data_IF_977689138764
#
_entry.id   IF_977689138764
#
_cell.length_a   1.000
_cell.length_b   1.000
_cell.length_c   1.000
_cell.angle_alpha   90.00
_cell.angle_beta   90.00
_cell.angle_gamma   90.00
#
_symmetry.space_group_name_H-M   'P 1'
#
loop_
_entity.id
_entity.type
_entity.pdbx_description
1 polymer ?
#
# COMPACT_ATOMS: atom_id res chain seq x y z
N UNK A 1 72.63 130.44 -44.84
CA UNK A 1 72.44 128.79 -44.54
C UNK A 1 72.41 128.41 -43.24
N UNK A 2 71.42 128.75 -42.43
CA UNK A 2 71.81 128.45 -40.90
C UNK A 2 70.51 128.14 -40.59
N UNK A 3 69.15 127.53 -41.30
CA UNK A 3 67.83 127.51 -40.40
C UNK A 3 67.45 126.01 -41.16
N UNK A 4 68.40 125.44 -41.95
CA UNK A 4 67.99 124.19 -42.54
C UNK A 4 68.02 123.09 -40.92
N UNK A 5 69.00 123.36 -39.92
CA UNK A 5 68.91 122.53 -38.84
C UNK A 5 68.11 122.35 -37.92
N UNK A 6 66.99 123.34 -38.17
CA UNK A 6 65.61 123.40 -36.96
C UNK A 6 65.08 122.41 -37.33
N UNK A 7 64.62 121.92 -38.46
CA UNK A 7 63.31 121.36 -39.07
C UNK A 7 63.82 119.41 -38.93
N UNK A 8 65.31 119.36 -38.61
CA UNK A 8 64.97 118.13 -38.93
C UNK A 8 65.17 117.33 -37.15
N UNK A 9 65.45 118.49 -36.17
CA UNK A 9 64.83 117.88 -34.92
C UNK A 9 63.45 117.18 -34.74
N UNK A 10 62.68 118.09 -35.45
CA UNK A 10 61.24 118.20 -35.20
C UNK A 10 60.73 117.04 -36.36
N UNK A 11 61.84 116.41 -36.88
CA UNK A 11 61.05 115.21 -37.74
C UNK A 11 60.99 113.76 -37.31
N UNK A 12 62.23 113.90 -36.12
CA UNK A 12 62.56 112.76 -35.79
C UNK A 12 61.76 112.85 -34.32
N UNK A 13 61.39 113.71 -33.29
CA UNK A 13 60.53 114.20 -32.64
C UNK A 13 59.26 113.47 -32.56
N UNK A 14 58.68 113.62 -34.33
CA UNK A 14 57.14 113.47 -34.22
C UNK A 14 57.29 111.37 -34.54
N UNK A 15 58.38 111.32 -35.66
CA UNK A 15 58.54 109.51 -35.65
C UNK A 15 59.13 108.96 -34.47
N UNK A 16 59.21 109.44 -33.36
CA UNK A 16 59.13 108.56 -32.01
C UNK A 16 58.08 108.45 -31.18
N UNK A 17 56.89 109.85 -31.55
CA UNK A 17 55.95 109.82 -31.07
C UNK A 17 54.87 108.48 -31.65
N UNK A 18 55.32 108.16 -32.88
CA UNK A 18 53.96 107.11 -33.59
C UNK A 18 54.23 105.63 -33.39
N UNK A 19 55.31 105.51 -32.99
CA UNK A 19 55.81 103.87 -32.68
C UNK A 19 55.06 103.67 -31.56
N UNK A 20 54.89 104.29 -30.72
CA UNK A 20 54.45 103.68 -28.81
C UNK A 20 52.64 103.58 -28.81
N UNK A 21 52.09 103.47 -29.51
CA UNK A 21 50.56 103.02 -29.07
C UNK A 21 50.01 102.16 -30.29
N UNK A 22 50.08 100.58 -30.87
CA UNK A 22 49.27 99.59 -31.05
C UNK A 22 49.50 98.77 -30.24
N UNK A 23 48.55 98.95 -29.27
CA UNK A 23 47.78 97.90 -28.60
C UNK A 23 46.87 97.03 -29.38
N UNK A 24 47.52 95.86 -29.36
CA UNK A 24 46.62 94.83 -30.37
C UNK A 24 45.42 94.17 -29.68
N UNK A 25 44.43 95.28 -29.71
CA UNK A 25 43.42 94.76 -29.90
C UNK A 25 42.27 93.40 -30.70
N UNK A 26 42.94 92.73 -30.27
CA UNK A 26 42.35 91.09 -31.26
C UNK A 26 40.77 91.28 -30.44
N UNK A 27 39.97 91.77 -31.37
CA UNK A 27 38.66 91.46 -31.45
C UNK A 27 38.88 90.33 -31.89
N UNK A 28 38.01 88.72 -31.44
CA UNK A 28 37.24 87.94 -31.59
C UNK A 28 36.11 88.11 -31.52
N UNK A 29 35.55 88.05 -32.35
CA UNK A 29 33.65 89.12 -33.18
C UNK A 29 33.62 87.56 -33.67
N UNK A 30 32.36 87.27 -32.72
CA UNK A 30 31.90 86.31 -33.38
C UNK A 30 31.59 84.60 -33.43
N UNK A 31 32.89 84.01 -32.63
CA UNK A 31 33.45 82.46 -32.70
C UNK A 31 33.12 82.33 -31.57
N UNK A 32 32.83 81.12 -31.14
CA UNK A 32 32.84 80.65 -29.75
C UNK A 32 34.11 80.96 -28.80
N UNK A 33 34.39 80.61 -27.80
CA UNK A 33 35.96 80.42 -26.88
C UNK A 33 36.31 79.00 -26.93
N UNK A 34 37.51 79.13 -27.73
CA UNK A 34 38.37 77.72 -27.60
C UNK A 34 39.32 77.69 -26.96
N UNK A 35 39.06 76.55 -25.62
CA UNK A 35 40.40 76.45 -24.72
C UNK A 35 40.96 74.82 -24.98
N UNK A 36 42.14 74.82 -25.78
CA UNK A 36 43.02 73.83 -26.05
C UNK A 36 44.01 74.00 -26.31
N UNK A 37 45.04 73.03 -26.87
CA UNK A 37 46.72 73.67 -26.71
C UNK A 37 46.67 72.94 -28.83
N UNK A 38 45.85 73.03 -29.38
CA UNK A 38 45.93 72.76 -30.84
C UNK A 38 45.76 74.24 -32.21
N UNK A 39 45.38 74.96 -31.26
CA UNK A 39 44.76 75.89 -31.76
C UNK A 39 43.63 76.31 -32.52
N UNK A 40 42.86 75.11 -32.80
CA UNK A 40 41.49 74.74 -33.16
C UNK A 40 40.97 75.83 -32.68
N UNK A 41 39.71 76.49 -33.92
CA UNK A 41 38.62 77.32 -33.04
C UNK A 41 37.35 76.24 -32.87
N UNK A 42 36.92 77.31 -32.12
CA UNK A 42 35.61 76.28 -31.42
C UNK A 42 34.76 75.86 -31.91
N UNK A 43 34.08 74.46 -32.05
CA UNK A 43 33.15 74.19 -32.95
C UNK A 43 31.71 74.79 -32.95
N UNK A 44 31.22 75.44 -34.10
CA UNK A 44 30.47 76.83 -34.27
C UNK A 44 28.89 76.10 -33.50
N UNK A 45 28.75 74.77 -33.75
CA UNK A 45 28.11 74.96 -32.32
C UNK A 45 28.17 75.02 -30.99
N UNK A 46 29.08 75.37 -30.51
CA UNK A 46 29.37 75.64 -29.24
C UNK A 46 30.29 77.20 -28.86
N UNK A 47 29.34 78.08 -27.75
CA UNK A 47 29.84 78.98 -27.32
C UNK A 47 31.40 78.81 -26.63
N UNK A 48 31.26 77.96 -26.04
CA UNK A 48 32.28 77.80 -24.86
C UNK A 48 32.84 76.18 -25.32
N UNK A 49 33.99 75.99 -26.03
CA UNK A 49 34.89 74.35 -26.61
C UNK A 49 35.76 74.53 -25.81
N UNK A 50 35.73 73.21 -25.12
CA UNK A 50 37.43 72.82 -23.82
C UNK A 50 37.59 71.77 -24.35
N UNK A 51 39.25 71.33 -25.27
CA UNK A 51 39.29 70.10 -25.65
C UNK A 51 40.69 70.20 -25.20
N UNK A 52 40.74 68.90 -24.40
CA UNK A 52 41.95 68.04 -23.90
C UNK A 52 41.93 66.77 -23.81
N UNK A 53 43.48 66.46 -23.49
CA UNK A 53 43.43 65.02 -23.27
C UNK A 53 43.75 64.06 -21.72
N UNK A 54 43.90 65.64 -20.86
CA UNK A 54 44.25 65.42 -19.66
C UNK A 54 43.89 66.26 -18.70
N UNK A 55 43.23 67.47 -18.87
CA UNK A 55 42.79 68.34 -18.14
C UNK A 55 41.03 68.08 -18.55
N UNK A 56 40.37 68.64 -17.37
CA UNK A 56 38.97 68.78 -18.04
C UNK A 56 38.47 70.27 -17.11
N UNK A 57 37.26 70.58 -17.39
CA UNK A 57 36.76 71.73 -16.28
C UNK A 57 36.24 71.82 -14.94
N UNK A 58 36.73 72.33 -14.40
CA UNK A 58 36.01 72.26 -12.83
C UNK A 58 34.93 72.98 -12.49
N UNK A 59 34.17 72.87 -12.36
CA UNK A 59 32.60 73.10 -12.31
C UNK A 59 32.69 73.79 -10.66
N UNK A 60 32.24 75.50 -10.21
CA UNK A 60 32.05 75.77 -8.99
C UNK A 60 31.55 74.87 -7.84
N UNK A 61 31.75 74.95 -6.90
CA UNK A 61 31.59 74.21 -5.60
C UNK A 61 30.77 75.03 -4.80
N UNK A 62 29.72 73.97 -4.70
CA UNK A 62 28.95 74.74 -3.54
C UNK A 62 28.47 74.46 -2.13
N UNK A 63 28.23 74.75 -1.33
CA UNK A 63 27.46 73.64 0.02
C UNK A 63 25.70 73.68 -0.01
N UNK A 64 25.09 73.02 -0.61
CA UNK A 64 23.76 72.98 -0.72
C UNK A 64 22.78 72.05 0.57
N UNK A 65 21.68 72.81 1.27
CA UNK A 65 21.08 72.24 2.34
C UNK A 65 20.49 71.23 2.16
N UNK A 66 19.50 71.70 0.87
CA UNK A 66 18.27 70.48 0.25
C UNK A 66 18.14 71.31 -0.85
N UNK A 67 17.48 70.44 -2.16
CA UNK A 67 17.81 70.60 -3.38
C UNK A 67 16.27 71.76 -3.48
N UNK A 68 14.94 71.85 -2.45
CA UNK A 68 13.96 73.11 -3.02
C UNK A 68 15.20 74.48 -2.62
N UNK A 69 16.32 74.44 -1.79
CA UNK A 69 16.24 75.58 -1.68
C UNK A 69 17.62 75.95 -2.57
N UNK A 70 17.36 77.39 -3.06
CA UNK A 70 18.25 78.31 -3.83
C UNK A 70 20.28 78.59 -3.38
N UNK A 71 19.95 78.58 -1.77
CA UNK A 71 20.85 78.88 -1.15
C UNK A 71 21.88 77.67 -1.32
N UNK A 72 23.43 78.01 -1.26
CA UNK A 72 24.05 79.39 -1.29
C UNK A 72 23.52 80.10 -2.09
N UNK A 73 23.56 79.90 -3.68
CA UNK A 73 23.31 81.07 -4.67
C UNK A 73 22.35 81.68 -4.71
N UNK A 74 22.15 83.13 -4.86
CA UNK A 74 20.91 83.90 -4.91
C UNK A 74 20.77 84.01 -5.88
N UNK A 75 19.20 83.57 -6.73
CA UNK A 75 18.46 83.62 -8.15
C UNK A 75 19.54 82.92 -8.64
N UNK A 76 19.63 81.62 -9.00
CA UNK A 76 20.40 80.81 -9.48
C UNK A 76 19.98 80.56 -11.28
N UNK A 77 20.27 81.11 -11.81
CA UNK A 77 19.88 80.94 -13.34
C UNK A 77 19.27 79.44 -14.04
N UNK A 78 18.32 79.72 -14.58
CA UNK A 78 17.81 78.22 -15.18
C UNK A 78 18.92 77.60 -15.69
N UNK A 79 19.41 75.88 -15.63
CA UNK A 79 20.76 75.66 -16.17
C UNK A 79 22.03 75.75 -15.46
N UNK A 80 21.96 76.34 -14.25
CA UNK A 80 23.23 76.95 -13.89
C UNK A 80 23.62 75.59 -13.00
N UNK A 81 25.36 74.74 -14.00
CA UNK A 81 25.44 73.88 -12.97
C UNK A 81 26.47 74.54 -11.87
N UNK A 82 26.27 73.40 -10.87
CA UNK A 82 27.11 73.62 -9.58
C UNK A 82 27.39 72.14 -9.53
N UNK A 83 28.82 71.89 -9.02
CA UNK A 83 29.15 70.66 -7.81
C UNK A 83 29.04 70.81 -6.55
N UNK A 84 27.37 70.38 -5.82
CA UNK A 84 27.75 70.08 -4.32
C UNK A 84 29.04 69.17 -3.60
N UNK A 85 29.44 70.02 -2.67
CA UNK A 85 30.31 69.18 -1.86
C UNK A 85 30.41 68.96 -0.47
N UNK A 86 29.13 68.30 -0.28
CA UNK A 86 28.75 68.43 0.85
C UNK A 86 27.80 67.02 0.90
N UNK A 87 26.97 66.44 2.23
CA UNK A 87 25.78 65.51 2.47
C UNK A 87 24.74 66.54 3.78
N UNK A 88 23.91 67.34 2.96
CA UNK A 88 22.97 67.73 3.77
C UNK A 88 21.10 67.83 3.25
N UNK A 89 20.80 67.50 4.07
CA UNK A 89 19.18 67.18 3.50
C UNK A 89 18.96 66.45 3.00
N UNK A 90 18.80 66.64 1.25
CA UNK A 90 18.14 65.57 0.60
C UNK A 90 19.73 65.57 -0.51
N UNK A 91 20.40 66.51 -0.12
CA UNK A 91 21.85 66.67 -1.28
C UNK A 91 22.59 66.02 -0.51
N UNK A 92 23.38 65.35 -1.96
CA UNK A 92 24.61 64.38 -1.50
C UNK A 92 25.85 64.72 -2.91
N UNK A 93 27.06 64.64 -2.72
CA UNK A 93 27.88 65.10 -3.20
C UNK A 93 27.45 64.39 -4.75
N UNK A 94 27.92 65.87 -5.77
CA UNK A 94 27.95 65.44 -7.52
C UNK A 94 27.33 66.84 -7.52
N UNK A 95 27.07 66.16 -9.28
CA UNK A 95 26.81 67.80 -9.75
C UNK A 95 25.44 67.92 -10.06
N UNK A 96 25.01 68.77 -10.11
CA UNK A 96 23.39 69.64 -9.56
C UNK A 96 23.22 70.39 -10.82
N UNK A 97 22.46 71.31 -11.12
CA UNK A 97 21.69 72.29 -11.73
C UNK A 97 20.62 72.26 -11.41
N UNK A 98 20.57 74.03 -11.94
CA UNK A 98 19.06 74.69 -10.98
C UNK A 98 17.74 74.50 -12.75
N UNK A 99 16.97 74.47 -11.80
CA UNK A 99 15.50 73.97 -12.81
C UNK A 99 14.41 75.45 -12.97
N UNK A 100 14.91 76.66 -12.43
CA UNK A 100 14.08 77.67 -11.85
C UNK A 100 13.54 77.04 -10.39
N UNK A 101 13.22 75.88 -9.63
CA UNK A 101 11.87 75.42 -8.72
C UNK A 101 13.47 75.05 -7.74
N UNK A 102 14.06 73.97 -7.87
CA UNK A 102 14.94 73.13 -7.23
C UNK A 102 16.42 73.02 -8.06
N UNK A 103 17.43 72.24 -7.22
CA UNK A 103 18.63 72.21 -7.80
C UNK A 103 18.14 70.19 -7.93
N UNK A 104 18.38 70.25 -9.52
CA UNK A 104 18.29 68.41 -10.02
C UNK A 104 19.87 67.83 -10.04
N UNK A 105 19.87 67.04 -9.33
CA UNK A 105 21.47 65.87 -9.88
C UNK A 105 21.08 65.88 -11.22
N UNK A 106 22.36 65.81 -11.86
CA UNK A 106 22.68 65.67 -13.17
C UNK A 106 22.86 63.81 -13.78
N UNK A 107 23.01 63.28 -12.44
CA UNK A 107 23.58 62.03 -12.30
C UNK A 107 23.66 61.56 -11.04
N UNK A 108 22.68 60.60 -10.67
CA UNK A 108 23.05 59.35 -9.46
C UNK A 108 24.35 58.65 -10.43
N UNK A 109 25.04 58.34 -10.25
CA UNK A 109 26.30 57.79 -11.29
C UNK A 109 25.56 56.50 -10.29
N UNK A 110 24.99 55.52 -11.69
CA UNK A 110 24.93 53.65 -11.61
C UNK A 110 23.81 53.26 -10.61
N UNK A 111 23.07 53.90 -10.16
CA UNK A 111 22.14 53.60 -8.61
C UNK A 111 21.20 53.47 -8.57
N UNK A 112 20.00 53.93 -9.57
CA UNK A 112 18.48 54.24 -9.38
C UNK A 112 17.65 52.82 -9.95
N UNK A 113 18.36 52.09 -10.63
CA UNK A 113 17.66 51.03 -10.78
C UNK A 113 18.35 49.76 -10.77
N UNK A 114 17.93 48.39 -11.10
CA UNK A 114 18.34 46.93 -10.89
C UNK A 114 19.39 46.76 -12.03
N UNK A 115 20.81 46.76 -11.49
CA UNK A 115 21.71 46.63 -12.67
C UNK A 115 21.11 45.02 -12.76
N UNK A 116 22.06 45.17 -14.24
CA UNK A 116 22.28 43.52 -14.84
C UNK A 116 22.90 42.85 -14.72
N UNK A 117 24.04 43.20 -13.84
CA UNK A 117 25.15 42.37 -13.15
C UNK A 117 24.49 42.15 -12.24
N UNK A 118 23.44 42.62 -11.33
CA UNK A 118 22.81 42.61 -10.58
C UNK A 118 23.33 44.13 -8.95
N UNK A 119 22.74 43.64 -7.71
CA UNK A 119 22.76 45.12 -6.43
C UNK A 119 23.42 44.38 -5.52
N UNK A 120 24.67 44.88 -5.24
CA UNK A 120 24.99 44.72 -3.41
C UNK A 120 24.30 45.42 -2.79
N UNK A 121 24.56 44.71 -1.48
CA UNK A 121 24.10 45.03 0.10
C UNK A 121 22.44 45.42 -0.03
N UNK A 122 21.24 45.14 -1.09
CA UNK A 122 19.58 44.76 -0.96
C UNK A 122 19.59 44.58 0.49
N UNK A 123 18.37 45.65 1.38
CA UNK A 123 17.51 44.72 2.00
C UNK A 123 16.28 44.82 1.62
N UNK A 124 15.23 43.43 2.13
CA UNK A 124 14.59 42.68 1.67
C UNK A 124 12.95 43.98 1.98
N UNK A 125 12.96 44.59 3.00
CA UNK A 125 12.00 45.77 3.51
C UNK A 125 11.96 46.88 2.21
N UNK A 126 13.37 47.16 1.98
CA UNK A 126 13.45 48.38 1.11
C UNK A 126 13.74 48.39 -0.33
N UNK A 127 14.32 47.00 -0.54
CA UNK A 127 14.65 47.19 -2.02
C UNK A 127 14.12 45.61 -3.19
N UNK A 128 13.35 45.86 -3.66
CA UNK A 128 12.83 45.35 -4.65
C UNK A 128 12.77 45.11 -6.24
N UNK A 129 12.51 44.44 -6.95
CA UNK A 129 11.52 44.81 -8.51
C UNK A 129 10.54 44.17 -8.61
N UNK A 130 9.68 45.39 -8.84
CA UNK A 130 8.05 45.13 -8.96
C UNK A 130 7.78 46.77 -8.76
N UNK A 131 6.18 46.72 -8.48
CA UNK A 131 5.36 48.00 -8.93
C UNK A 131 5.03 48.44 -7.16
N UNK A 132 4.68 49.53 -6.92
CA UNK A 132 4.38 50.03 -5.08
C UNK A 132 2.82 50.15 -5.33
N UNK A 133 2.48 50.10 -6.65
CA UNK A 133 1.08 50.32 -6.95
C UNK A 133 -0.10 48.69 -7.58
N UNK A 134 -1.15 48.89 -7.53
CA UNK A 134 -1.67 47.83 -7.87
C UNK A 134 -2.40 48.03 -9.19
N UNK A 135 -1.04 47.26 -9.66
CA UNK A 135 -0.43 47.04 -11.33
C UNK A 135 -0.02 45.57 -11.18
N UNK A 136 0.21 45.12 -12.25
CA UNK A 136 0.54 43.28 -12.36
C UNK A 136 2.17 43.95 -12.99
N UNK A 137 3.38 43.27 -12.45
CA UNK A 137 4.75 43.49 -12.88
C UNK A 137 4.53 42.36 -14.09
N UNK A 138 5.45 43.44 -15.25
CA UNK A 138 5.61 42.10 -16.88
C UNK A 138 6.36 41.90 -16.68
N UNK A 139 7.36 41.05 -16.61
CA UNK A 139 8.39 40.38 -18.00
C UNK A 139 7.93 39.96 -19.76
N UNK A 140 9.01 41.09 -20.50
CA UNK A 140 8.43 40.65 -21.88
C UNK A 140 9.81 40.27 -22.57
N UNK A 141 9.90 39.77 -23.91
CA UNK A 141 10.29 39.40 -24.96
C UNK A 141 10.36 40.29 -25.84
N UNK A 142 10.93 40.45 -26.71
CA UNK A 142 10.74 41.02 -28.04
C UNK A 142 8.94 41.73 -28.14
N UNK A 143 9.12 42.49 -27.19
CA UNK A 143 7.63 43.36 -26.58
C UNK A 143 6.42 42.02 -26.01
N UNK A 144 6.98 40.66 -26.35
CA UNK A 144 5.48 39.81 -25.73
C UNK A 144 5.66 39.62 -24.75
N UNK A 145 4.85 39.55 -23.39
CA UNK A 145 4.24 39.33 -22.20
C UNK A 145 5.11 37.51 -22.42
N UNK A 146 5.51 37.29 -21.41
CA UNK A 146 5.83 36.12 -20.98
C UNK A 146 5.70 35.52 -19.52
N UNK A 147 6.08 36.29 -18.78
CA UNK A 147 5.29 36.36 -17.04
C UNK A 147 4.74 37.54 -16.55
N UNK A 148 3.83 37.22 -15.59
CA UNK A 148 3.36 38.04 -15.23
C UNK A 148 3.18 37.91 -13.76
N UNK A 149 3.24 38.42 -12.64
CA UNK A 149 2.70 38.79 -11.21
C UNK A 149 1.83 39.36 -11.42
N UNK A 150 0.41 38.74 -11.38
CA UNK A 150 -0.59 39.64 -11.68
C UNK A 150 -1.13 40.50 -10.15
N UNK A 151 -1.81 41.67 -10.34
CA UNK A 151 -2.27 42.73 -8.99
C UNK A 151 -2.79 41.64 -8.06
N UNK A 152 -3.24 40.65 -8.28
CA UNK A 152 -3.49 39.46 -7.11
C UNK A 152 -2.84 38.88 -6.36
N UNK A 153 -1.52 39.25 -7.10
CA UNK A 153 -0.60 38.04 -6.31
C UNK A 153 -0.24 37.04 -7.57
N UNK A 154 -1.15 36.54 -8.37
CA UNK A 154 -0.87 35.17 -8.84
C UNK A 154 0.34 35.44 -10.13
N UNK A 155 1.14 34.04 -9.96
CA UNK A 155 1.98 34.07 -11.55
C UNK A 155 1.73 33.20 -12.55
N UNK A 156 1.75 34.31 -13.60
CA UNK A 156 1.37 33.70 -14.27
C UNK A 156 2.75 33.50 -15.79
N UNK A 157 2.63 32.16 -16.28
CA UNK A 157 4.22 32.24 -17.68
C UNK A 157 3.37 31.74 -18.53
N UNK A 158 3.31 32.03 -19.50
CA UNK A 158 2.79 32.30 -21.03
C UNK A 158 1.17 32.54 -21.24
N UNK A 159 0.28 33.14 -20.20
CA UNK A 159 -0.80 33.48 -20.16
C UNK A 159 -0.71 35.52 -19.43
N UNK A 160 -1.06 35.86 -19.67
CA UNK A 160 -1.93 37.58 -18.86
C UNK A 160 -2.82 37.24 -18.48
N UNK A 161 -3.58 36.71 -18.17
CA UNK A 161 -4.63 36.04 -17.04
C UNK A 161 -4.48 35.11 -16.50
N UNK A 162 -3.84 34.62 -15.09
CA UNK A 162 -3.50 33.73 -14.70
C UNK A 162 -4.94 33.18 -13.92
N UNK A 163 -5.20 32.21 -13.73
CA UNK A 163 -6.65 31.53 -13.05
C UNK A 163 -6.81 32.18 -11.63
N UNK A 164 -7.81 32.87 -11.28
CA UNK A 164 -7.96 33.33 -9.79
C UNK A 164 -7.86 32.14 -8.52
N UNK A 165 -7.74 30.53 -8.69
CA UNK A 165 -7.33 29.74 -8.06
C UNK A 165 -6.47 29.93 -7.86
N UNK A 166 -5.74 29.76 -9.08
CA UNK A 166 -4.06 29.26 -8.94
C UNK A 166 -2.92 30.09 -8.40
N UNK A 167 -1.81 29.86 -7.56
CA UNK A 167 -0.93 30.66 -7.20
C UNK A 167 0.35 30.74 -8.28
N UNK A 168 0.36 29.60 -9.31
CA UNK A 168 1.23 29.30 -10.47
C UNK A 168 0.15 29.02 -11.79
N UNK A 169 0.24 29.79 -12.72
CA UNK A 169 -0.58 29.11 -13.75
C UNK A 169 0.45 29.43 -15.13
N UNK A 170 0.26 27.99 -16.05
CA UNK A 170 1.50 28.30 -16.52
C UNK A 170 0.54 27.65 -17.88
N UNK A 171 0.45 27.88 -19.24
CA UNK A 171 -0.24 27.82 -20.05
C UNK A 171 0.43 27.97 -21.62
N UNK A 172 0.12 26.88 -22.43
CA UNK A 172 1.22 26.61 -23.42
C UNK A 172 0.51 25.02 -24.06
N UNK A 173 0.26 25.92 -25.27
CA UNK A 173 0.06 24.21 -26.39
C UNK A 173 0.96 23.68 -27.30
N UNK A 174 1.98 24.03 -26.97
CA UNK A 174 3.50 23.32 -27.86
C UNK A 174 4.69 22.96 -26.62
N UNK A 175 4.09 23.01 -25.25
CA UNK A 175 5.21 22.60 -24.30
C UNK A 175 4.57 22.66 -22.86
N UNK A 176 5.64 21.97 -22.33
CA UNK A 176 4.93 21.25 -20.70
C UNK A 176 5.65 21.68 -19.95
N UNK A 177 5.55 21.48 -18.27
CA UNK A 177 6.41 21.52 -17.20
C UNK A 177 7.48 20.61 -17.09
N UNK A 178 8.75 20.93 -16.91
CA UNK A 178 9.90 20.05 -16.48
C UNK A 178 9.86 20.69 -14.67
N UNK A 179 9.08 19.17 -14.14
CA UNK A 179 9.80 19.44 -12.54
C UNK A 179 10.94 18.69 -12.38
N UNK A 180 11.12 18.80 -10.47
CA UNK A 180 12.68 18.63 -10.41
C UNK A 180 12.90 16.88 -11.53
N UNK A 181 13.59 16.43 -11.78
CA UNK A 181 14.33 15.12 -12.07
C UNK A 181 15.16 14.37 -11.43
N UNK A 182 14.73 13.33 -10.49
CA UNK A 182 16.07 12.54 -10.11
C UNK A 182 15.54 11.06 -9.56
N UNK A 183 16.93 10.74 -9.40
CA UNK A 183 16.67 9.16 -9.05
C UNK A 183 15.89 9.19 -7.62
N UNK A 184 15.18 7.56 -7.53
CA UNK A 184 14.88 7.37 -5.89
C UNK A 184 15.77 7.74 -4.95
N UNK A 185 17.29 7.51 -5.37
CA UNK A 185 18.13 7.70 -4.56
C UNK A 185 18.20 9.00 -3.87
N UNK A 186 18.35 9.85 -5.10
CA UNK A 186 18.57 11.72 -4.38
C UNK A 186 17.64 11.91 -4.64
N UNK A 187 15.64 11.47 -4.34
CA UNK A 187 14.47 12.00 -4.04
C UNK A 187 14.84 11.42 -2.21
N UNK A 188 15.29 10.55 -1.95
CA UNK A 188 15.58 10.11 -0.53
C UNK A 188 16.31 10.48 0.79
N UNK A 189 17.24 11.56 -0.55
CA UNK A 189 18.12 12.22 -0.03
C UNK A 189 17.56 14.08 0.63
N UNK A 190 16.37 14.16 0.36
CA UNK A 190 15.58 15.48 0.38
C UNK A 190 15.03 14.94 1.80
N UNK A 191 15.96 16.13 2.71
CA UNK A 191 15.37 16.06 3.98
C UNK A 191 14.14 17.60 4.26
N UNK A 192 13.76 16.68 4.86
CA UNK A 192 11.81 17.53 5.85
C UNK A 192 11.15 17.45 4.42
N UNK A 193 10.98 17.03 2.95
CA UNK A 193 10.04 16.80 2.19
C UNK A 193 8.26 17.98 2.35
N UNK A 194 8.20 18.90 1.73
CA UNK A 194 6.69 19.29 2.32
C UNK A 194 5.59 17.91 1.72
N UNK A 195 4.80 18.30 2.09
CA UNK A 195 3.70 17.54 2.18
C UNK A 195 3.22 18.12 0.78
N UNK A 196 3.14 17.63 -0.23
CA UNK A 196 2.70 17.50 -1.73
C UNK A 196 3.55 17.96 -3.03
N UNK A 197 4.98 18.18 -2.54
CA UNK A 197 5.99 18.24 -3.26
C UNK A 197 6.48 17.24 -4.05
N UNK A 198 6.11 17.57 -5.58
CA UNK A 198 6.34 17.20 -6.24
C UNK A 198 7.72 16.96 -7.56
N UNK A 199 7.80 15.63 -7.86
CA UNK A 199 9.45 15.40 -8.43
C UNK A 199 8.80 14.19 -9.54
N UNK A 200 9.97 14.25 -10.78
CA UNK A 200 9.73 12.99 -11.62
C UNK A 200 11.04 11.90 -11.09
N UNK A 201 10.61 10.74 -10.95
CA UNK A 201 11.75 9.48 -10.51
C UNK A 201 11.92 9.27 -11.75
N UNK A 202 13.22 9.30 -11.84
CA UNK A 202 13.65 8.62 -13.24
C UNK A 202 14.59 7.47 -13.26
N UNK A 203 14.23 6.85 -11.82
CA UNK A 203 14.37 5.01 -11.99
C UNK A 203 12.91 4.30 -12.22
N UNK A 204 11.63 5.05 -12.46
CA UNK A 204 10.69 4.44 -12.53
C UNK A 204 9.78 4.78 -14.02
N UNK A 205 10.60 6.17 -14.08
CA UNK A 205 9.66 7.25 -15.37
C UNK A 205 8.24 7.94 -14.64
N UNK A 206 8.08 7.99 -13.58
CA UNK A 206 7.14 8.27 -13.11
C UNK A 206 6.90 9.82 -12.38
N UNK A 207 5.82 10.15 -12.61
CA UNK A 207 5.90 11.74 -11.59
C UNK A 207 5.36 11.44 -10.25
N UNK A 208 5.82 11.71 -8.91
CA UNK A 208 5.70 11.23 -7.63
C UNK A 208 5.48 12.81 -7.23
N UNK A 209 4.39 12.59 -5.92
CA UNK A 209 4.38 13.58 -4.88
C UNK A 209 4.48 12.98 -3.67
N UNK A 210 5.00 14.16 -1.97
CA UNK A 210 5.24 13.41 -0.84
C UNK A 210 3.32 13.51 -0.21
N UNK A 211 3.44 12.97 0.44
CA UNK A 211 2.26 12.42 0.97
C UNK A 211 2.53 13.33 2.35
N UNK A 212 3.38 13.80 2.95
CA UNK A 212 3.86 13.68 4.27
C UNK A 212 4.68 12.88 5.30
N UNK A 213 4.36 11.38 4.25
CA UNK A 213 4.71 10.18 5.16
C UNK A 213 5.96 9.71 4.31
N UNK A 214 5.59 9.62 2.86
CA UNK A 214 6.59 8.70 2.05
C UNK A 214 5.97 8.98 0.40
N UNK A 215 6.75 8.82 -0.56
CA UNK A 215 6.52 9.49 -2.11
C UNK A 215 5.55 8.27 -2.48
N UNK A 216 4.44 9.21 -3.26
CA UNK A 216 3.57 8.36 -4.01
C UNK A 216 3.74 8.29 -5.42
N UNK A 217 3.25 7.80 -6.35
CA UNK A 217 2.98 7.98 -7.82
C UNK A 217 1.94 8.67 -8.13
N UNK A 218 1.54 9.72 -9.08
CA UNK A 218 0.56 9.96 -10.01
C UNK A 218 0.05 9.38 -10.92
N UNK A 219 0.86 8.35 -11.32
CA UNK A 219 0.66 7.82 -12.65
C UNK A 219 0.55 6.22 -12.11
N UNK A 220 0.34 5.50 -11.20
CA UNK A 220 0.35 4.29 -11.03
C UNK A 220 0.39 4.32 -9.34
N UNK A 221 -1.63 4.05 -9.45
CA UNK A 221 -2.02 3.20 -8.46
C UNK A 221 -1.49 1.57 -8.39
N UNK A 222 -1.56 0.72 -7.26
CA UNK A 222 -1.64 -0.49 -7.42
C UNK A 222 -2.70 -1.04 -8.06
N UNK A 223 -2.57 -1.68 -9.20
CA UNK A 223 -3.77 -2.11 -9.80
C UNK A 223 -4.47 -2.83 -8.85
N UNK A 224 -5.81 -3.89 -9.15
CA UNK A 224 -6.06 -5.08 -8.36
C UNK A 224 -5.28 -6.00 -9.03
N UNK A 225 -4.75 -7.27 -8.50
CA UNK A 225 -4.53 -8.37 -8.46
C UNK A 225 -5.39 -9.00 -9.79
N UNK A 226 -4.58 -9.49 -10.83
CA UNK A 226 -5.38 -10.09 -11.95
C UNK A 226 -6.25 -11.45 -11.59
N UNK A 227 -6.78 -12.58 -12.65
CA UNK A 227 -7.69 -13.63 -12.21
C UNK A 227 -6.58 -14.59 -11.16
N UNK A 228 -6.93 -15.31 -9.85
CA UNK A 228 -6.56 -16.32 -9.13
C UNK A 228 -6.38 -17.11 -9.47
N UNK A 229 -5.05 -17.79 -10.28
CA UNK A 229 -5.18 -19.18 -10.98
C UNK A 229 -4.99 -20.34 -9.54
N UNK A 230 -5.22 -21.18 -10.10
CA UNK A 230 -4.96 -22.82 -9.25
C UNK A 230 -4.56 -24.01 -9.63
N UNK A 231 -3.80 -24.50 -9.06
CA UNK A 231 -3.04 -25.93 -9.06
C UNK A 231 -3.23 -27.21 -7.91
N UNK A 232 -3.75 -28.25 -8.37
CA UNK A 232 -4.64 -28.20 -9.81
C UNK A 232 -5.72 -27.42 -9.75
N UNK A 233 -6.07 -27.41 -11.05
CA UNK A 233 -7.21 -26.37 -11.57
C UNK A 233 -8.61 -26.82 -11.42
N UNK A 234 -9.27 -26.57 -9.87
CA UNK A 234 -10.72 -26.96 -9.33
C UNK A 234 -10.49 -26.11 -7.93
N UNK A 235 -11.81 -25.31 -8.42
CA UNK A 235 -12.42 -24.70 -6.85
C UNK A 235 -13.13 -25.65 -6.17
N UNK A 236 -13.69 -26.50 -6.46
CA UNK A 236 -13.97 -27.64 -5.18
C UNK A 236 -13.16 -29.29 -5.15
N UNK A 237 -13.01 -29.37 -3.69
CA UNK A 237 -12.33 -30.24 -3.25
C UNK A 237 -12.04 -30.57 -1.96
N UNK A 238 -11.89 -31.90 -1.75
CA UNK A 238 -12.06 -32.69 -0.46
C UNK A 238 -11.20 -32.01 1.05
N UNK A 239 -12.16 -31.60 1.77
CA UNK A 239 -10.85 -31.16 3.29
C UNK A 239 -9.81 -31.74 3.27
N UNK A 240 -8.44 -30.88 3.72
CA UNK A 240 -7.34 -31.46 3.90
C UNK A 240 -6.62 -31.79 2.88
N UNK A 241 -7.00 -31.33 1.61
CA UNK A 241 -5.86 -30.99 0.47
C UNK A 241 -5.40 -29.49 0.64
N UNK A 242 -3.92 -29.95 -0.32
CA UNK A 242 -3.28 -28.40 -0.49
C UNK A 242 -3.33 -28.30 -1.65
N UNK A 243 -3.83 -26.88 -2.08
CA UNK A 243 -3.53 -26.49 -3.09
C UNK A 243 -2.42 -24.91 -3.57
N UNK A 244 -1.94 -24.82 -4.67
CA UNK A 244 -1.74 -23.74 -5.13
C UNK A 244 -2.24 -22.63 -5.59
N UNK A 245 -2.26 -21.37 -5.06
CA UNK A 245 -3.07 -20.31 -5.94
C UNK A 245 -1.61 -19.41 -6.54
N UNK A 246 -1.83 -18.79 -7.56
CA UNK A 246 -0.78 -17.68 -7.96
C UNK A 246 -1.86 -16.46 -8.85
N UNK A 247 -0.85 -15.69 -8.89
CA UNK A 247 -1.43 -14.41 -10.31
C UNK A 247 -0.40 -13.93 -10.63
N UNK A 248 -0.22 -13.27 -11.72
CA UNK A 248 0.39 -12.21 -12.52
C UNK A 248 1.38 -11.83 -11.57
N UNK A 249 2.98 -10.99 -11.66
CA UNK A 249 3.52 -10.13 -10.60
C UNK A 249 2.56 -8.37 -11.75
N UNK A 250 2.37 -7.60 -10.58
CA UNK A 250 2.13 -6.60 -10.76
C UNK A 250 3.00 -5.30 -10.44
N UNK A 251 3.59 -4.52 -11.42
CA UNK A 251 4.45 -3.40 -11.19
C UNK A 251 4.05 -2.88 -10.37
N UNK A 252 5.18 -1.90 -9.51
CA UNK A 252 5.23 -1.54 -8.74
C UNK A 252 4.74 -1.83 -7.09
N UNK A 253 4.55 -3.51 -7.22
CA UNK A 253 3.80 -4.22 -5.87
C UNK A 253 5.41 -4.75 -5.16
N UNK A 254 5.48 -4.61 -3.81
CA UNK A 254 6.57 -4.86 -3.41
C UNK A 254 6.57 -6.21 -2.57
N UNK A 255 5.26 -6.47 -1.99
CA UNK A 255 4.67 -7.68 -1.54
C UNK A 255 2.97 -7.69 -1.57
N UNK A 256 2.64 -8.66 -1.45
CA UNK A 256 0.86 -9.43 -1.56
C UNK A 256 0.93 -9.99 0.03
N UNK A 257 -0.33 -9.35 0.28
CA UNK A 257 -1.44 -9.83 1.31
C UNK A 257 -2.46 -10.61 0.92
N UNK A 258 -2.29 -12.40 1.22
CA UNK A 258 -2.85 -13.10 1.30
C UNK A 258 -3.77 -13.65 2.48
N UNK A 259 -5.57 -13.68 2.34
CA UNK A 259 -6.55 -14.32 2.88
C UNK A 259 -6.41 -15.65 2.68
N UNK A 260 -7.18 -16.91 3.66
CA UNK A 260 -7.58 -17.93 3.30
C UNK A 260 -9.00 -17.84 4.13
N UNK A 261 -9.74 -18.71 3.69
CA UNK A 261 -11.06 -19.36 4.85
C UNK A 261 -10.89 -19.87 6.20
N UNK A 262 -11.80 -19.83 6.90
CA UNK A 262 -11.47 -19.83 8.30
C UNK A 262 -10.87 -21.68 8.16
N UNK A 263 -10.02 -21.92 8.97
CA UNK A 263 -9.42 -23.38 9.12
C UNK A 263 -8.33 -23.63 8.20
N UNK A 264 -8.62 -22.75 6.88
CA UNK A 264 -7.01 -22.70 6.10
C UNK A 264 -5.85 -22.28 6.56
N UNK A 265 -4.93 -23.20 6.04
CA UNK A 265 -3.39 -21.99 6.85
C UNK A 265 -2.83 -22.19 5.36
N UNK A 266 -1.85 -20.67 5.28
CA UNK A 266 -1.17 -20.46 4.22
C UNK A 266 0.44 -21.37 4.54
N UNK A 267 0.99 -22.65 3.58
CA UNK A 267 2.02 -23.35 4.45
C UNK A 267 2.53 -22.70 4.00
N UNK A 268 3.25 -21.79 2.86
CA UNK A 268 4.16 -21.51 1.78
C UNK A 268 3.56 -20.18 0.67
N UNK A 269 5.00 -19.51 0.85
CA UNK A 269 4.57 -17.86 -0.63
C UNK A 269 4.41 -17.13 0.21
N UNK A 270 4.34 -16.84 1.28
CA UNK A 270 3.51 -15.37 2.19
C UNK A 270 4.50 -14.14 1.31
N UNK A 271 3.49 -13.34 1.25
CA UNK A 271 3.82 -12.18 0.69
C UNK A 271 4.78 -12.48 -0.92
N UNK A 272 4.41 -13.48 -1.68
CA UNK A 272 4.55 -13.35 -2.38
C UNK A 272 3.63 -13.71 -4.15
N UNK A 273 3.52 -13.88 -5.39
CA UNK A 273 2.60 -13.81 -6.20
C UNK A 273 1.91 -15.43 -6.10
N UNK A 274 2.67 -16.14 -5.54
CA UNK A 274 2.19 -17.53 -5.11
C UNK A 274 2.21 -17.94 -3.98
N UNK A 275 1.13 -18.76 -3.25
CA UNK A 275 1.22 -19.49 -2.03
C UNK A 275 0.74 -20.87 -2.00
N UNK A 276 0.88 -21.77 -1.33
CA UNK A 276 0.15 -23.23 -0.88
C UNK A 276 -0.47 -23.06 0.20
N UNK A 277 -1.44 -23.49 0.12
CA UNK A 277 -2.58 -23.67 1.55
C UNK A 277 -3.37 -24.93 1.29
N UNK A 278 -2.76 -25.35 2.99
CA UNK A 278 -3.95 -26.50 3.39
C UNK A 278 -4.93 -26.03 3.55
N UNK A 279 -6.22 -26.83 2.90
CA UNK A 279 -8.08 -26.30 3.55
C UNK A 279 -8.05 -27.31 4.56
N UNK A 280 -8.84 -26.83 5.85
CA UNK A 280 -9.49 -27.32 6.76
C UNK A 280 -11.25 -27.58 5.91
N UNK A 281 -12.06 -28.15 6.84
CA UNK A 281 -13.60 -28.20 6.73
C UNK A 281 -14.19 -26.97 6.07
N UNK A 282 -14.18 -25.94 5.69
CA UNK A 282 -14.85 -24.78 5.92
C UNK A 282 -14.41 -24.42 3.92
N UNK A 283 -15.52 -24.30 3.32
CA UNK A 283 -15.31 -23.25 2.08
C UNK A 283 -15.23 -21.58 2.76
N UNK A 284 -15.07 -20.93 1.58
CA UNK A 284 -14.63 -19.74 1.68
C UNK A 284 -13.82 -19.24 0.41
N UNK A 285 -13.19 -17.65 0.59
CA UNK A 285 -12.43 -17.18 -0.43
C UNK A 285 -11.01 -17.22 0.07
N UNK A 286 -10.20 -17.37 -1.78
CA UNK A 286 -9.00 -16.97 -1.42
C UNK A 286 -8.81 -15.75 -1.83
N UNK A 287 -8.22 -15.25 -1.34
CA UNK A 287 -8.17 -13.70 -1.16
C UNK A 287 -6.46 -12.96 -1.90
N UNK A 288 -5.83 -12.15 -2.39
CA UNK A 288 -4.69 -11.17 -2.78
C UNK A 288 -4.78 -9.80 -2.80
N UNK A 289 -4.10 -8.95 -2.11
CA UNK A 289 -4.04 -7.98 -2.64
C UNK A 289 -2.67 -7.63 -3.14
N UNK A 290 -2.43 -6.51 -3.68
CA UNK A 290 -1.09 -6.14 -3.77
C UNK A 290 -0.63 -4.75 -3.31
N UNK A 291 0.34 -4.50 -2.30
CA UNK A 291 1.19 -3.46 -1.53
C UNK A 291 2.60 -3.04 -1.71
N UNK A 292 2.77 -1.76 -1.51
CA UNK A 292 3.90 -1.03 -1.44
C UNK A 292 3.99 -0.62 -0.31
N UNK A 293 4.82 0.01 0.28
CA UNK A 293 5.40 0.72 1.60
C UNK A 293 4.23 1.87 1.48
N UNK A 294 2.78 2.40 0.59
CA UNK A 294 2.43 3.40 1.14
C UNK A 294 1.01 2.99 0.57
N UNK A 295 0.52 2.46 -0.06
CA UNK A 295 -0.76 1.77 -0.70
C UNK A 295 -0.86 0.19 -0.42
N UNK A 296 -2.30 -0.37 -0.75
CA UNK A 296 -2.58 -1.78 -0.86
C UNK A 296 -4.21 -1.32 -2.00
N UNK A 297 -3.53 -2.70 -2.94
CA UNK A 297 -4.41 -2.39 -3.80
C UNK A 297 -5.93 -3.13 -3.42
N UNK A 298 -7.23 -2.97 -3.88
CA UNK A 298 -8.44 -3.61 -3.65
C UNK A 298 -8.58 -5.11 -4.16
N UNK A 299 -8.63 -5.79 -3.04
CA UNK A 299 -8.43 -7.32 -3.33
C UNK A 299 -8.58 -7.99 -4.31
N UNK A 300 -8.25 -9.06 -4.78
CA UNK A 300 -9.32 -9.69 -6.09
C UNK A 300 -9.32 -11.07 -5.13
N UNK A 301 -10.82 -11.91 -4.71
CA UNK A 301 -11.25 -13.55 -4.66
C UNK A 301 -11.76 -14.46 -5.12
N UNK A 302 -10.55 -15.47 -5.05
CA UNK A 302 -11.52 -16.85 -5.36
C UNK A 302 -12.64 -17.74 -4.81
N UNK A 303 -13.52 -18.28 -4.78
CA UNK A 303 -14.56 -18.74 -4.40
C UNK A 303 -14.11 -20.35 -4.52
N UNK A 304 -14.15 -21.30 -2.83
CA UNK A 304 -13.44 -22.26 -3.00
C UNK A 304 -14.69 -23.09 -1.94
N UNK A 305 -14.75 -24.00 -2.32
CA UNK A 305 -16.01 -24.65 -1.72
C UNK A 305 -14.98 -26.29 -1.40
N UNK A 306 -15.22 -26.81 -0.26
CA UNK A 306 -14.29 -27.40 0.43
C UNK A 306 -15.45 -28.27 0.72
N UNK A 307 -15.31 -29.75 0.42
CA UNK A 307 -16.39 -30.88 0.76
C UNK A 307 -15.78 -31.69 2.30
N UNK A 308 -16.08 -31.99 3.53
CA UNK A 308 -15.57 -32.50 4.32
C UNK A 308 -15.90 -33.94 4.30
N UNK A 309 -15.51 -34.56 4.84
CA UNK A 309 -15.98 -35.44 5.60
C UNK A 309 -16.90 -36.15 6.13
N UNK A 310 -18.22 -37.10 6.10
CA UNK A 310 -19.24 -36.93 6.54
C UNK A 310 -18.63 -36.73 8.46
N UNK A 311 -19.62 -35.82 9.09
CA UNK A 311 -19.33 -36.27 10.76
C UNK A 311 -20.38 -37.59 10.86
N UNK A 312 -19.51 -38.06 12.45
CA UNK A 312 -20.24 -38.73 13.06
C UNK A 312 -21.49 -39.54 13.15
N UNK A 313 -22.40 -40.21 12.82
CA UNK A 313 -23.52 -40.13 13.35
C UNK A 313 -24.07 -40.37 14.45
N UNK A 314 -25.37 -39.79 14.06
CA UNK A 314 -25.85 -39.42 15.38
C UNK A 314 -26.04 -40.69 16.29
N UNK A 315 -26.85 -40.92 17.52
CA UNK A 315 -27.13 -42.03 18.49
C UNK A 315 -28.06 -43.03 17.56
N UNK A 316 -27.70 -44.60 17.87
CA UNK A 316 -27.89 -45.73 17.46
C UNK A 316 -29.31 -45.83 18.11
N UNK A 317 -30.34 -46.13 17.35
CA UNK A 317 -31.99 -46.00 18.29
C UNK A 317 -32.03 -47.84 18.20
N UNK A 318 -32.33 -48.37 18.95
CA UNK A 318 -32.32 -49.96 18.68
C UNK A 318 -32.76 -50.53 19.91
N UNK A 319 -32.87 -51.98 20.35
CA UNK A 319 -32.60 -52.98 21.48
C UNK A 319 -31.38 -52.85 22.34
N UNK A 320 -31.34 -52.41 22.96
CA UNK A 320 -30.03 -52.34 24.38
C UNK A 320 -29.84 -54.29 25.08
N UNK A 321 -30.85 -54.99 25.30
CA UNK A 321 -30.94 -56.42 25.42
C UNK A 321 -31.09 -56.95 24.36
N UNK A 322 -30.43 -58.13 24.17
CA UNK A 322 -30.60 -59.04 22.62
C UNK A 322 -30.57 -60.82 23.66
N UNK A 323 -31.68 -61.64 23.12
CA UNK A 323 -31.96 -62.97 23.39
C UNK A 323 -31.37 -64.14 22.02
N UNK A 324 -30.39 -64.64 22.97
CA UNK A 324 -30.00 -65.59 21.71
C UNK A 324 -31.05 -66.76 20.99
N UNK A 325 -31.26 -66.41 19.96
CA UNK A 325 -31.85 -67.38 19.28
C UNK A 325 -33.15 -66.78 18.86
N UNK A 326 -33.46 -65.43 19.63
CA UNK A 326 -35.11 -64.67 19.27
C UNK A 326 -35.50 -64.89 18.22
N UNK A 327 -36.73 -65.35 17.82
CA UNK A 327 -37.37 -65.43 16.17
C UNK A 327 -37.72 -63.89 15.77
N UNK A 328 -38.13 -63.16 16.88
CA UNK A 328 -38.07 -61.72 16.19
C UNK A 328 -36.77 -61.03 15.71
N UNK A 329 -36.80 -60.33 15.06
CA UNK A 329 -35.73 -59.65 14.26
C UNK A 329 -35.71 -58.18 15.18
N UNK A 330 -34.73 -57.48 15.20
CA UNK A 330 -34.57 -55.86 15.89
C UNK A 330 -34.05 -55.06 14.74
N UNK A 331 -34.62 -54.19 14.55
CA UNK A 331 -34.38 -52.77 14.01
C UNK A 331 -32.97 -51.70 14.58
N UNK A 332 -31.93 -51.38 13.63
CA UNK A 332 -31.08 -50.33 14.52
C UNK A 332 -31.18 -49.56 13.74
N UNK A 333 -31.63 -47.80 13.64
CA UNK A 333 -31.42 -46.88 13.00
C UNK A 333 -30.76 -45.50 13.34
N UNK A 334 -30.25 -44.51 12.55
CA UNK A 334 -29.82 -43.30 13.02
C UNK A 334 -30.79 -42.87 12.19
N UNK A 335 -30.46 -41.38 12.12
CA UNK A 335 -30.47 -39.97 11.37
C UNK A 335 -29.55 -40.37 9.81
N UNK A 336 -30.29 -40.00 9.00
CA UNK A 336 -29.20 -39.76 7.90
C UNK A 336 -28.27 -38.91 7.71
N UNK A 337 -27.06 -39.34 8.03
CA UNK A 337 -25.97 -38.10 7.67
C UNK A 337 -25.80 -37.29 6.73
N UNK A 338 -25.46 -35.78 6.46
CA UNK A 338 -25.51 -35.15 5.45
C UNK A 338 -23.99 -35.66 4.57
N UNK A 339 -23.91 -36.22 3.48
CA UNK A 339 -22.59 -36.01 2.53
C UNK A 339 -22.02 -38.10 2.96
N UNK A 340 -22.79 -38.34 3.46
CA UNK A 340 -22.99 -39.84 3.56
C UNK A 340 -23.75 -40.46 2.63
N UNK A 341 -23.34 -41.13 1.28
CA UNK A 341 -23.46 -41.95 0.51
C UNK A 341 -23.79 -43.32 0.87
N UNK A 342 -23.22 -43.83 1.57
CA UNK A 342 -23.29 -45.42 2.11
C UNK A 342 -23.08 -45.14 3.71
N UNK A 343 -23.42 -46.55 4.48
CA UNK A 343 -23.02 -46.95 5.80
C UNK A 343 -23.00 -47.77 6.10
N UNK A 344 -21.38 -48.13 6.65
CA UNK A 344 -21.04 -49.26 6.91
C UNK A 344 -21.36 -49.68 8.89
N UNK A 345 -22.16 -50.71 8.72
CA UNK A 345 -22.34 -51.22 10.03
C UNK A 345 -21.29 -52.26 10.71
N UNK A 346 -20.98 -52.75 11.64
CA UNK A 346 -20.41 -53.82 12.56
C UNK A 346 -21.25 -54.01 13.75
N UNK A 347 -21.45 -55.37 13.96
CA UNK A 347 -22.31 -56.10 14.95
C UNK A 347 -21.79 -57.39 15.43
N UNK A 348 -21.90 -57.49 16.45
CA UNK A 348 -20.97 -58.31 17.36
C UNK A 348 -21.50 -59.78 16.90
N UNK A 349 -20.07 -61.14 17.86
CA UNK A 349 -20.37 -62.18 17.40
C UNK A 349 -21.96 -62.94 17.73
N UNK A 350 -22.22 -63.80 16.45
CA UNK A 350 -23.51 -64.53 16.40
C UNK A 350 -24.91 -62.94 16.18
N UNK A 351 -24.65 -62.01 15.56
CA UNK A 351 -25.38 -61.41 15.54
C UNK A 351 -25.41 -61.14 13.47
N UNK A 352 -26.84 -61.36 12.73
CA UNK A 352 -26.42 -61.45 11.24
C UNK A 352 -27.48 -60.30 11.08
N UNK A 353 -26.69 -59.04 10.13
CA UNK A 353 -27.49 -58.11 9.16
C UNK A 353 -28.43 -59.06 8.22
N UNK A 354 -29.66 -59.32 8.47
CA UNK A 354 -30.81 -59.63 7.43
C UNK A 354 -31.23 -58.41 6.60
N UNK A 355 -31.24 -57.35 6.85
CA UNK A 355 -31.54 -56.33 5.78
C UNK A 355 -30.66 -55.03 6.22
N UNK A 356 -30.90 -53.97 4.92
CA UNK A 356 -30.89 -52.82 5.60
C UNK A 356 -29.48 -52.37 5.64
N UNK A 357 -28.23 -53.12 4.91
CA UNK A 357 -26.65 -52.85 5.00
C UNK A 357 -26.67 -51.91 3.92
N UNK A 358 -25.43 -50.54 4.17
CA UNK A 358 -25.48 -49.68 3.64
C UNK A 358 -26.56 -48.63 3.74
N UNK A 359 -27.32 -48.48 3.88
CA UNK A 359 -28.48 -47.59 4.73
C UNK A 359 -28.30 -47.21 5.88
N UNK A 360 -29.23 -45.99 6.59
CA UNK A 360 -29.41 -46.16 7.20
C UNK A 360 -30.33 -46.56 8.53
N UNK A 361 -30.77 -47.88 8.43
CA UNK A 361 -31.24 -48.68 8.86
C UNK A 361 -30.66 -50.02 8.63
N UNK A 362 -30.19 -50.65 9.74
CA UNK A 362 -30.22 -52.08 9.93
C UNK A 362 -31.40 -53.30 10.34
N UNK A 363 -31.96 -54.09 10.06
CA UNK A 363 -32.37 -55.35 10.96
C UNK A 363 -31.60 -56.39 10.85
N UNK A 364 -31.53 -56.74 12.58
CA UNK A 364 -30.87 -57.77 12.77
C UNK A 364 -31.43 -58.77 13.17
N UNK A 365 -30.70 -60.13 13.12
CA UNK A 365 -31.37 -61.29 13.82
C UNK A 365 -30.02 -61.99 14.54
N UNK A 366 -31.06 -62.59 16.03
CA UNK A 366 -29.92 -62.75 17.03
C UNK A 366 -29.85 -64.35 17.43
N UNK A 367 -28.61 -65.11 16.64
CA UNK A 367 -28.32 -66.63 16.69
C UNK A 367 -28.05 -66.78 18.05
N UNK A 368 -28.25 -68.52 18.23
CA UNK A 368 -27.99 -68.80 19.56
C UNK A 368 -26.28 -68.96 19.89
N UNK A 369 -25.45 -68.38 18.55
CA UNK A 369 -24.21 -68.28 19.48
C UNK A 369 -23.69 -66.64 19.58
N UNK A 370 -24.76 -65.90 20.24
CA UNK A 370 -25.28 -64.43 20.00
C UNK A 370 -24.08 -64.00 21.28
N UNK A 371 -23.11 -63.11 21.39
CA UNK A 371 -22.36 -62.56 22.61
C UNK A 371 -22.60 -61.11 22.46
N UNK A 372 -22.45 -60.55 23.96
CA UNK A 372 -22.86 -58.91 24.17
C UNK A 372 -21.29 -58.32 23.54
N UNK A 373 -21.93 -57.38 22.70
CA UNK A 373 -21.02 -56.89 22.35
C UNK A 373 -21.44 -55.40 21.83
N UNK A 374 -20.95 -54.69 20.44
CA UNK A 374 -21.20 -52.69 19.99
C UNK A 374 -21.81 -53.17 19.10
N UNK A 375 -22.81 -52.62 18.67
CA UNK A 375 -23.16 -52.35 16.94
C UNK A 375 -22.61 -50.67 16.83
N UNK A 376 -22.11 -50.64 15.70
CA UNK A 376 -21.05 -49.74 15.49
C UNK A 376 -21.86 -49.25 13.90
N UNK A 377 -21.71 -47.90 14.04
CA UNK A 377 -21.57 -47.45 12.16
C UNK A 377 -20.51 -46.09 11.97
N UNK A 378 -20.23 -46.50 11.01
CA UNK A 378 -19.88 -45.20 10.72
C UNK A 378 -20.63 -44.63 9.42
N UNK A 379 -20.69 -42.90 8.80
CA UNK A 379 -21.04 -42.69 7.62
C UNK A 379 -19.86 -42.81 6.84
N UNK A 380 -20.02 -43.29 5.14
CA UNK A 380 -19.34 -42.96 4.35
C UNK A 380 -19.66 -42.43 3.19
N UNK A 381 -18.88 -41.04 2.92
CA UNK A 381 -19.11 -40.45 1.91
C UNK A 381 -17.64 -40.10 0.54
N UNK A 382 -17.80 -39.03 -0.61
CA UNK A 382 -16.99 -38.96 -1.53
C UNK A 382 -15.80 -38.35 -0.61
N UNK A 383 -15.87 -37.78 0.13
CA UNK A 383 -14.39 -36.98 0.79
C UNK A 383 -13.92 -37.82 2.23
N UNK A 384 -14.70 -39.13 2.54
CA UNK A 384 -13.89 -39.82 3.13
C UNK A 384 -14.79 -40.42 4.06
N UNK A 385 -14.56 -41.24 4.97
CA UNK A 385 -15.21 -41.99 6.10
C UNK A 385 -15.17 -41.35 7.99
N UNK A 386 -16.70 -41.30 8.42
CA UNK A 386 -16.58 -40.25 9.84
C UNK A 386 -16.06 -41.09 10.98
N UNK A 387 -16.07 -40.90 11.89
CA UNK A 387 -15.46 -41.64 13.24
C UNK A 387 -16.72 -42.40 13.33
N UNK A 388 -16.78 -43.76 13.94
CA UNK A 388 -18.00 -44.79 14.06
C UNK A 388 -18.64 -44.07 15.39
N UNK A 389 -20.03 -44.30 15.32
CA UNK A 389 -21.38 -44.15 16.51
C UNK A 389 -21.35 -45.52 16.94
N UNK A 390 -21.46 -45.83 18.15
CA UNK A 390 -21.48 -46.82 19.09
C UNK A 390 -22.42 -47.51 19.89
N UNK A 391 -22.98 -48.41 19.77
CA UNK A 391 -24.65 -48.80 20.89
C UNK A 391 -23.96 -50.02 21.62
N UNK A 392 -23.76 -49.95 22.94
CA UNK A 392 -23.60 -51.34 23.37
C UNK A 392 -24.79 -52.25 23.70
N UNK A 393 -24.94 -53.81 22.99
CA UNK A 393 -25.65 -54.40 23.40
C UNK A 393 -25.44 -55.41 24.45
N UNK A 394 -25.96 -55.92 25.40
CA UNK A 394 -26.11 -57.08 26.32
C UNK A 394 -27.13 -58.13 25.96
N UNK A 395 -26.27 -59.25 25.98
CA UNK A 395 -26.86 -60.65 25.30
C UNK A 395 -27.01 -61.57 26.42
N UNK A 396 -28.22 -62.12 26.98
CA UNK A 396 -28.38 -62.84 28.03
C UNK A 396 -27.58 -64.34 27.83
N UNK A 397 -27.45 -64.05 28.93
CA UNK A 397 -26.25 -66.00 29.17
C UNK A 397 -26.90 -66.89 27.96
N UNK A 398 -25.74 -67.09 27.18
CA UNK A 398 -26.58 -68.22 26.18
C UNK A 398 -26.53 -69.79 26.92
N UNK A 399 -26.88 -70.39 25.91
CA UNK A 399 -27.39 -71.97 27.23
C UNK A 399 -26.31 -72.57 27.23
N UNK A 400 -26.26 -73.62 28.00
CA UNK A 400 -25.23 -74.43 28.18
C UNK A 400 -25.64 -75.20 28.75
N UNK A 401 -24.60 -76.16 28.54
CA UNK A 401 -25.26 -77.82 29.19
C UNK A 401 -24.30 -78.58 30.26
N UNK A 402 -24.44 -79.20 30.77
CA UNK A 402 -23.70 -79.65 32.21
C UNK A 402 -23.87 -81.17 32.18
N UNK A 403 -23.03 -82.06 31.69
CA UNK A 403 -23.19 -83.17 31.75
C UNK A 403 -22.62 -83.97 33.15
N UNK A 404 -22.24 -83.18 33.78
CA UNK A 404 -21.92 -83.29 35.45
C UNK A 404 -20.04 -84.09 35.42
N UNK A 405 -19.93 -84.47 36.40
CA UNK A 405 -18.62 -85.51 36.91
C UNK A 405 -19.01 -86.93 36.29
N UNK A 406 -17.87 -87.81 35.89
CA UNK A 406 -18.16 -89.30 36.09
C UNK A 406 -18.27 -89.35 37.23
N UNK A 407 -19.46 -90.15 37.43
CA UNK A 407 -19.92 -90.80 38.52
C UNK A 407 -19.91 -92.55 38.53
N UNK A 408 -19.50 -93.05 39.39
CA UNK A 408 -20.06 -95.18 39.41
C UNK A 408 -21.63 -95.14 39.51
N UNK A 409 -21.78 -96.35 39.16
CA UNK A 409 -23.48 -97.25 38.33
C UNK A 409 -24.23 -96.62 39.42
N UNK A 410 -25.43 -96.89 39.23
CA UNK A 410 -26.67 -96.18 40.26
C UNK A 410 -26.71 -94.71 40.41
N UNK A 411 -26.36 -93.84 40.52
CA UNK A 411 -26.66 -92.48 40.86
C UNK A 411 -27.03 -91.99 39.57
N UNK A 412 -27.46 -90.59 39.68
CA UNK A 412 -27.87 -89.33 38.81
C UNK A 412 -26.54 -88.64 38.52
N UNK A 413 -27.02 -88.70 36.54
CA UNK A 413 -25.75 -87.84 36.02
C UNK A 413 -26.35 -86.41 35.60
N UNK A 414 -25.51 -85.66 35.31
CA UNK A 414 -26.05 -84.36 35.30
C UNK A 414 -25.72 -83.44 36.14
N UNK A 415 -25.44 -81.89 35.92
CA UNK A 415 -24.91 -80.86 36.49
C UNK A 415 -25.79 -80.80 37.53
N UNK A 416 -26.22 -79.77 38.55
CA UNK A 416 -26.70 -79.08 39.46
C UNK A 416 -26.37 -77.71 39.16
N UNK A 417 -27.69 -76.60 38.48
CA UNK A 417 -28.25 -77.14 37.56
C UNK A 417 -27.71 -78.40 36.31
N UNK A 418 -28.47 -78.92 35.32
CA UNK A 418 -28.12 -79.32 34.09
C UNK A 418 -28.27 -78.61 33.37
N UNK A 419 -28.12 -77.70 33.24
CA UNK A 419 -28.48 -76.61 31.91
C UNK A 419 -28.80 -75.19 32.77
N UNK A 420 -27.93 -74.08 32.44
CA UNK A 420 -27.83 -73.08 32.68
C UNK A 420 -27.77 -71.64 31.75
N UNK A 421 -28.20 -70.37 31.61
CA UNK A 421 -28.65 -69.64 30.47
C UNK A 421 -29.68 -69.96 30.18
N UNK A 422 -29.68 -69.40 28.33
CA UNK A 422 -30.82 -69.76 27.70
C UNK A 422 -32.14 -69.05 27.72
N UNK A 423 -33.15 -69.64 27.53
CA UNK A 423 -34.38 -68.65 27.17
C UNK A 423 -35.54 -69.86 27.30
N UNK A 424 -36.48 -69.80 28.65
CA UNK A 424 -37.57 -70.40 28.69
C UNK A 424 -37.34 -71.22 29.50
N UNK A 425 -38.22 -72.91 29.35
CA UNK A 425 -38.00 -73.86 29.59
C UNK A 425 -37.21 -74.68 28.91
N UNK A 426 -36.08 -75.67 29.43
CA UNK A 426 -35.39 -76.60 28.51
C UNK A 426 -35.90 -78.26 28.23
N UNK A 427 -35.77 -78.66 27.32
CA UNK A 427 -35.63 -80.03 26.93
C UNK A 427 -34.42 -80.41 26.79
N UNK A 428 -34.32 -81.94 27.31
CA UNK A 428 -33.60 -82.32 27.76
C UNK A 428 -33.34 -83.92 26.75
N UNK A 429 -32.00 -84.45 26.01
CA UNK A 429 -31.68 -85.37 25.49
C UNK A 429 -30.67 -86.24 25.98
N UNK A 430 -30.32 -87.48 26.54
CA UNK A 430 -29.21 -87.53 26.64
C UNK A 430 -29.09 -88.97 25.94
N UNK A 431 -27.73 -88.99 24.83
CA UNK A 431 -27.47 -89.95 24.04
C UNK A 431 -25.77 -91.16 24.30
N UNK A 432 -25.88 -92.12 24.45
CA UNK A 432 -26.90 -92.97 24.06
C UNK A 432 -27.72 -93.22 25.14
N UNK A 433 -29.13 -93.46 24.52
CA UNK A 433 -30.52 -93.75 25.78
C UNK A 433 -30.39 -94.76 26.33
N UNK A 434 -29.80 -95.57 26.31
CA UNK A 434 -29.34 -97.12 27.27
C UNK A 434 -29.06 -97.12 28.18
N UNK A 435 -29.43 -97.81 29.07
CA UNK A 435 -29.05 -97.85 30.54
C UNK A 435 -29.21 -96.86 31.29
N UNK A 436 -30.37 -96.10 31.08
CA UNK A 436 -30.71 -94.51 31.76
C UNK A 436 -32.15 -94.76 31.92
N UNK A 437 -32.60 -94.60 33.43
CA UNK A 437 -34.14 -94.38 33.68
C UNK A 437 -34.65 -93.47 33.08
N UNK A 438 -34.25 -92.01 31.86
CA UNK A 438 -35.14 -91.88 30.99
C UNK A 438 -34.22 -90.53 30.33
N UNK A 439 -34.25 -90.84 28.65
CA UNK A 439 -33.41 -89.82 28.42
C UNK A 439 -33.91 -88.10 28.22
N UNK A 440 -35.25 -88.02 28.65
CA UNK A 440 -35.27 -86.62 28.32
C UNK A 440 -35.49 -86.49 29.45
N UNK A 441 -35.01 -85.91 30.64
CA UNK A 441 -35.07 -86.03 31.89
C UNK A 441 -33.59 -84.68 32.13
N UNK A 442 -33.97 -83.92 33.22
CA UNK A 442 -32.39 -82.86 33.10
C UNK A 442 -31.47 -83.96 34.29
N UNK A 443 -31.68 -84.72 34.55
CA UNK A 443 -31.10 -85.75 35.76
C UNK A 443 -31.08 -87.25 35.87
N UNK A 444 -31.41 -88.32 34.80
CA UNK A 444 -31.36 -89.51 34.71
C UNK A 444 -30.28 -90.24 35.63
N UNK A 445 -31.44 -91.30 36.22
CA UNK A 445 -30.04 -92.41 36.77
C UNK A 445 -29.33 -93.22 35.83
N UNK A 446 -28.60 -93.00 35.60
CA UNK A 446 -27.26 -94.39 35.08
C UNK A 446 -27.15 -95.79 35.50
N UNK A 447 -27.83 -96.54 35.31
CA UNK A 447 -27.89 -98.02 35.74
C UNK A 447 -26.57 -98.99 35.59
N UNK A 448 -25.88 -98.70 34.47
CA UNK A 448 -23.96 -99.04 34.03
C UNK A 448 -24.30 -100.43 34.51
N UNK A 449 -24.66 -101.50 33.77
CA UNK A 449 -24.57 -102.79 33.36
C UNK A 449 -23.01 -103.42 33.42
N UNK A 450 -22.15 -102.33 33.89
CA UNK A 450 -20.53 -102.80 34.14
C UNK A 450 -20.26 -102.56 33.19
N UNK A 451 -19.43 -101.17 32.05
CA UNK A 451 -18.95 -100.96 31.20
C UNK A 451 -18.83 -99.78 31.44
N UNK A 452 -17.69 -98.67 31.19
CA UNK A 452 -17.61 -97.40 31.20
C UNK A 452 -18.67 -96.90 29.81
N UNK A 453 -19.49 -95.73 30.13
CA UNK A 453 -20.18 -95.37 29.36
C UNK A 453 -20.10 -93.72 29.07
N UNK A 454 -19.74 -93.19 28.22
CA UNK A 454 -19.60 -91.78 27.77
C UNK A 454 -20.99 -91.14 27.18
N UNK A 455 -21.84 -90.48 28.06
CA UNK A 455 -23.32 -89.86 27.95
C UNK A 455 -23.04 -88.11 27.02
N UNK A 456 -23.52 -88.18 25.74
CA UNK A 456 -23.75 -86.74 25.82
C UNK A 456 -24.87 -86.39 25.60
N UNK A 457 -25.32 -84.97 27.26
CA UNK A 457 -26.47 -84.44 27.18
C UNK A 457 -26.04 -83.26 26.14
N UNK A 458 -27.37 -82.97 25.65
CA UNK A 458 -27.91 -81.94 24.38
C UNK A 458 -29.27 -81.58 25.37
N UNK A 459 -29.01 -80.20 25.35
CA UNK A 459 -30.42 -79.56 25.66
C UNK A 459 -30.54 -78.44 25.42
N UNK A 460 -31.74 -78.16 24.74
CA UNK A 460 -32.52 -77.43 23.66
C UNK A 460 -33.46 -76.23 24.48
N UNK A 461 -33.42 -74.55 24.16
CA UNK A 461 -34.07 -74.04 24.94
C UNK A 461 -35.59 -73.60 24.13
N UNK A 462 -36.39 -73.03 25.05
CA UNK A 462 -37.69 -72.14 23.96
C UNK A 462 -36.98 -71.61 23.16
N UNK A 463 -35.89 -71.09 22.62
CA UNK A 463 -35.90 -70.44 21.26
C UNK A 463 -34.99 -71.79 20.29
N UNK A 464 -35.19 -72.54 20.54
CA UNK A 464 -34.39 -74.05 19.71
C UNK A 464 -33.03 -73.80 19.45
N UNK A 465 -32.49 -72.92 20.61
CA UNK A 465 -30.81 -73.11 20.98
C UNK A 465 -30.32 -74.22 21.20
N UNK A 466 -29.36 -75.02 21.00
CA UNK A 466 -29.43 -75.96 21.62
C UNK A 466 -27.57 -75.96 22.15
N UNK A 467 -27.14 -76.28 23.60
CA UNK A 467 -25.64 -76.80 24.05
C UNK A 467 -25.63 -78.32 24.10
N UNK A 468 -24.54 -78.35 24.03
CA UNK A 468 -23.79 -80.20 24.07
C UNK A 468 -23.00 -80.13 25.06
N UNK A 469 -22.64 -81.23 26.20
CA UNK A 469 -21.44 -82.02 26.96
C UNK A 469 -21.85 -83.03 27.35
N UNK A 470 -20.54 -83.69 27.18
CA UNK A 470 -20.10 -85.12 27.55
C UNK A 470 -19.18 -85.79 28.62
#
# INVERSE_FOLDING_TARGET
>A
MENIKTLLFVRNLIFLFLSFNFSLYCFSQGGGAAINSTGAPADNSAMLDISSTNQGMRIPRVALTNTTSSAPITNPANSLLVYDSVSAGDVTPGFYYWDNTKWIRLATGSGSGWSTSGNAGTDTATNFIGTTDDRSWVMKTNNSERMKISKSGNVGIGTSNPASSAILDVSSNTKGQLIPRMTAAQRDLISSPATGLQIFNIDCNVNEYYTGSCWVSMGKSLKAPGDITSSPDSTEFCAGKIRTYSILPISGATRYIWTVPAGARITTGLGTTSISVTFGNTSGNVCVSAENSCETSSARCIDIKVNPAPIAPGNITGPISAVPGQSASASYFISAVTGANTYNWTVPTGFSIISGAGTSTIVLKYLCNAISGNVSVTAQGPCGTSTPTILAVTVSPVITANAGAPVFGGVAIGGSPAASGGTGSFTYLWNPATDLSGSAVANPTALCSGLTTTYTLTVTDANSCTATSS
#
